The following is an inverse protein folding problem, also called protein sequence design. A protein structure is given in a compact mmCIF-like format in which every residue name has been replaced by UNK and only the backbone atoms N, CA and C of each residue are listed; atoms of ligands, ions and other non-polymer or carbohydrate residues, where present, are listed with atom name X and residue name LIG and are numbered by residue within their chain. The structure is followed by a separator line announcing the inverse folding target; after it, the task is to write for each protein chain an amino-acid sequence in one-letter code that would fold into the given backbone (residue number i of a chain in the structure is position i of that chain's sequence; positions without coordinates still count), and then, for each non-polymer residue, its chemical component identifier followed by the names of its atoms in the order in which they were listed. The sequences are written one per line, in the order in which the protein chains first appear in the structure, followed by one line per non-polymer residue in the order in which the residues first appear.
data_IF_179443909374
#
_entry.id   IF_179443909374
#
_cell.length_a   1.000
_cell.length_b   1.000
_cell.length_c   1.000
_cell.angle_alpha   90.00
_cell.angle_beta   90.00
_cell.angle_gamma   90.00
#
_symmetry.space_group_name_H-M   'P 1'
#
loop_
_entity.id
_entity.type
_entity.pdbx_description
1 polymer ?
#
# COMPACT_ATOMS: atom_id res chain seq x y z
N UNK A 1 -16.81 -17.62 -2.95
CA UNK A 1 -17.15 -16.30 -1.81
C UNK A 1 -17.86 -16.94 -0.86
N UNK A 2 -17.44 -16.91 0.56
CA UNK A 2 -18.33 -17.59 1.71
C UNK A 2 -19.32 -15.37 2.18
N UNK A 3 -18.91 -14.89 1.74
CA UNK A 3 -19.80 -13.63 2.21
C UNK A 3 -20.77 -13.01 0.82
N UNK A 4 -21.90 -13.01 1.23
CA UNK A 4 -22.89 -12.48 0.17
C UNK A 4 -22.88 -10.97 -0.05
N UNK A 5 -21.51 -10.52 -1.10
CA UNK A 5 -21.26 -8.98 -0.52
C UNK A 5 -21.88 -8.91 -2.58
N UNK A 6 -22.61 -7.76 -2.40
CA UNK A 6 -23.53 -6.43 -3.41
C UNK A 6 -22.29 -6.09 -3.90
N UNK A 7 -21.78 -5.66 -4.82
CA UNK A 7 -21.01 -5.22 -5.33
C UNK A 7 -21.68 -3.82 -5.92
N UNK A 8 -21.09 -2.77 -5.68
CA UNK A 8 -21.97 -1.60 -6.41
C UNK A 8 -21.29 -1.37 -8.08
N UNK A 9 -20.39 -1.76 -8.17
CA UNK A 9 -20.00 -1.72 -9.46
C UNK A 9 -19.74 -3.28 -9.71
N UNK A 10 -19.78 -3.55 -11.15
CA UNK A 10 -19.37 -5.26 -11.37
C UNK A 10 -18.13 -5.26 -11.33
N UNK A 11 -17.70 -6.51 -10.59
CA UNK A 11 -16.07 -6.63 -10.54
C UNK A 11 -15.49 -7.28 -12.18
N UNK A 12 -14.48 -6.93 -12.47
CA UNK A 12 -13.68 -7.69 -13.90
C UNK A 12 -13.72 -9.28 -12.82
N UNK A 13 -13.24 -10.64 -13.76
CA UNK A 13 -12.92 -11.43 -13.41
C UNK A 13 -12.10 -11.08 -12.38
N UNK A 14 -10.52 -10.80 -12.83
CA UNK A 14 -9.17 -10.64 -11.96
C UNK A 14 -9.44 -10.29 -10.85
N UNK A 15 -10.03 -9.32 -10.71
CA UNK A 15 -10.56 -8.41 -9.34
C UNK A 15 -11.48 -9.46 -8.53
N UNK A 16 -12.16 -10.27 -9.26
CA UNK A 16 -13.01 -11.56 -8.42
C UNK A 16 -12.15 -12.44 -7.68
N UNK A 17 -11.31 -12.79 -8.92
CA UNK A 17 -9.77 -14.08 -8.57
C UNK A 17 -9.07 -13.12 -7.32
N UNK A 18 -8.86 -11.92 -7.25
CA UNK A 18 -7.90 -11.47 -6.18
C UNK A 18 -9.02 -11.35 -5.13
N UNK A 19 -10.09 -10.99 -4.47
CA UNK A 19 -10.98 -11.17 -3.97
C UNK A 19 -10.91 -12.99 -3.19
N UNK A 20 -11.41 -13.36 -3.75
CA UNK A 20 -11.35 -15.07 -3.64
C UNK A 20 -10.33 -15.40 -2.90
N UNK A 21 -8.93 -14.89 -3.44
CA UNK A 21 -7.57 -15.26 -3.36
C UNK A 21 -7.12 -14.80 -1.83
N UNK A 22 -7.54 -13.23 -1.27
CA UNK A 22 -7.27 -12.61 0.00
C UNK A 22 -8.26 -12.18 0.57
N UNK A 23 -9.30 -12.06 0.09
CA UNK A 23 -10.17 -11.30 1.10
C UNK A 23 -10.62 -11.34 2.55
N UNK A 24 -10.17 -12.44 3.67
CA UNK A 24 -10.31 -12.81 4.64
C UNK A 24 -8.60 -13.02 5.35
N UNK A 25 -7.55 -12.77 4.16
CA UNK A 25 -6.48 -12.95 4.93
C UNK A 25 -5.91 -11.79 5.77
N UNK A 26 -5.34 -12.09 6.71
CA UNK A 26 -4.88 -11.05 7.81
C UNK A 26 -3.54 -10.18 7.07
N UNK A 27 -3.30 -10.35 6.47
CA UNK A 27 -1.84 -10.16 5.15
C UNK A 27 -1.77 -10.11 3.55
N UNK A 28 -1.93 -9.47 2.82
CA UNK A 28 -2.32 -9.34 1.60
C UNK A 28 -1.97 -8.61 0.92
N UNK A 29 -1.14 -8.38 -0.09
CA UNK A 29 -0.52 -7.97 -1.45
C UNK A 29 -1.09 -7.86 -2.52
N UNK A 30 -1.78 -6.75 -2.96
CA UNK A 30 -2.63 -6.67 -4.58
C UNK A 30 -1.47 -5.82 -5.25
N UNK A 31 -0.27 -6.62 -5.83
CA UNK A 31 0.51 -6.50 -7.18
C UNK A 31 -0.20 -6.36 -8.39
N UNK A 32 -0.85 -5.11 -8.03
CA UNK A 32 -1.30 -5.14 -9.64
C UNK A 32 -1.18 -4.12 -10.59
N UNK A 33 -1.01 -3.93 -11.80
CA UNK A 33 -0.55 -3.08 -12.61
C UNK A 33 -1.41 -2.15 -12.13
N UNK A 34 -1.21 -0.66 -12.99
CA UNK A 34 -1.99 1.11 -13.13
C UNK A 34 -2.69 0.67 -13.83
N UNK A 35 -4.25 0.81 -13.58
CA UNK A 35 -5.54 0.85 -14.01
C UNK A 35 -6.48 -0.61 -14.11
N UNK A 36 -5.96 -1.28 -13.19
CA UNK A 36 -6.56 -2.86 -13.35
C UNK A 36 -7.17 -2.82 -11.72
N UNK A 37 -7.51 -1.50 -11.57
CA UNK A 37 -8.45 -1.32 -10.26
C UNK A 37 -8.56 -1.83 -9.41
N UNK A 38 -6.76 -1.72 -8.61
CA UNK A 38 -6.84 -1.92 -7.39
C UNK A 38 -7.77 -1.25 -6.68
N UNK A 39 -7.62 -0.07 -6.85
CA UNK A 39 -8.80 0.61 -5.18
C UNK A 39 -10.04 0.23 -4.94
N UNK A 40 -10.57 -0.49 -6.01
CA UNK A 40 -12.31 -1.27 -6.27
C UNK A 40 -11.61 -2.27 -5.40
N UNK A 41 -10.77 -3.44 -5.70
CA UNK A 41 -10.69 -4.58 -4.82
C UNK A 41 -10.53 -4.53 -3.62
N UNK A 42 -9.66 -3.15 -2.84
CA UNK A 42 -9.58 -3.00 -1.67
C UNK A 42 -11.04 -2.43 -1.17
N UNK A 43 -11.89 -1.47 -1.79
CA UNK A 43 -12.56 -1.12 -1.32
C UNK A 43 -13.79 -1.95 -1.32
N UNK A 44 -13.98 -2.73 -2.07
CA UNK A 44 -14.46 -4.11 -1.87
C UNK A 44 -14.70 -5.36 -0.46
N UNK A 45 -13.04 -5.01 -1.01
CA UNK A 45 -12.18 -6.39 0.65
C UNK A 45 -12.64 -5.55 1.74
N UNK A 46 -12.92 -3.75 1.69
CA UNK A 46 -13.37 -3.33 3.19
C UNK A 46 -14.74 -3.57 3.70
N UNK A 47 -15.46 -3.44 2.57
CA UNK A 47 -17.48 -3.33 2.94
C UNK A 47 -17.16 -5.48 3.04
N UNK A 48 -16.51 -6.33 2.48
CA UNK A 48 -16.76 -7.90 2.75
C UNK A 48 -16.41 -8.13 4.03
N UNK A 49 -15.54 -7.56 4.45
CA UNK A 49 -14.62 -8.00 5.84
C UNK A 49 -15.64 -6.93 6.93
N UNK A 50 -16.19 -5.79 6.69
CA UNK A 50 -17.45 -5.04 8.04
C UNK A 50 -18.44 -5.95 7.36
N UNK A 51 -19.01 -6.37 6.70
CA UNK A 51 -20.39 -7.42 6.81
C UNK A 51 -19.99 -8.53 7.02
N UNK A 52 -18.58 -9.35 7.00
CA UNK A 52 -18.36 -10.09 7.89
C UNK A 52 -18.12 -10.05 9.69
N UNK A 53 -18.50 -8.72 9.59
CA UNK A 53 -18.26 -8.20 11.46
C UNK A 53 -16.52 -8.52 11.58
N UNK A 54 -15.63 -8.77 10.80
CA UNK A 54 -14.48 -8.77 10.97
C UNK A 54 -13.11 -7.41 11.20
N UNK A 55 -13.71 -6.20 10.45
CA UNK A 55 -13.78 -5.03 11.12
C UNK A 55 -14.92 -3.70 11.41
N UNK A 56 -15.00 -2.54 11.78
CA UNK A 56 -15.21 -1.51 11.81
C UNK A 56 -14.48 -0.45 11.66
N UNK A 57 -13.35 -0.53 11.29
CA UNK A 57 -12.56 0.55 10.91
C UNK A 57 -11.39 0.40 9.57
N UNK A 58 -11.21 1.44 9.26
CA UNK A 58 -10.12 1.14 7.86
C UNK A 58 -8.91 2.09 8.00
N UNK A 59 -8.01 1.86 7.95
CA UNK A 59 -6.88 3.20 7.81
C UNK A 59 -5.98 3.17 5.77
N UNK A 60 -6.68 4.20 5.41
CA UNK A 60 -5.86 3.76 3.64
C UNK A 60 -5.22 5.27 3.70
N UNK A 61 -3.45 4.74 3.59
CA UNK A 61 -2.76 5.59 3.33
C UNK A 61 -2.35 5.13 1.97
N UNK A 62 -2.50 6.91 1.49
CA UNK A 62 -2.47 7.32 -0.16
C UNK A 62 -0.92 8.34 -0.11
N UNK A 63 -0.32 8.12 -1.32
CA UNK A 63 0.10 9.55 -1.76
C UNK A 63 -0.23 10.88 -1.52
N UNK A 64 0.11 11.31 -1.30
CA UNK A 64 -0.24 13.01 -1.00
C UNK A 64 -0.98 13.34 -2.63
N UNK A 65 -0.48 13.30 -3.37
CA UNK A 65 -0.87 13.79 -4.65
C UNK A 65 -2.42 13.24 -5.01
N UNK A 66 -2.85 11.81 -4.55
CA UNK A 66 -4.32 10.82 -4.39
C UNK A 66 -4.90 10.90 -3.67
N UNK A 67 -4.36 10.89 -2.44
CA UNK A 67 -5.20 10.46 -1.22
C UNK A 67 -6.64 11.68 -1.31
N UNK A 68 -6.52 12.51 -1.56
CA UNK A 68 -7.88 13.26 -1.79
C UNK A 68 -9.01 12.52 -2.75
N UNK A 69 -8.34 12.05 -3.97
CA UNK A 69 -9.15 11.03 -4.84
C UNK A 69 -9.60 10.04 -3.97
N UNK A 70 -9.48 9.33 -3.05
CA UNK A 70 -9.57 8.20 -2.28
C UNK A 70 -10.95 8.60 -1.96
N UNK A 71 -11.48 9.94 -1.47
CA UNK A 71 -12.29 10.56 -0.75
C UNK A 71 -13.44 10.86 -1.55
N UNK A 72 -12.80 11.72 -2.57
CA UNK A 72 -14.09 12.40 -3.65
C UNK A 72 -14.26 11.28 -4.67
N UNK A 73 -13.41 10.20 -5.20
CA UNK A 73 -14.11 9.02 -6.47
C UNK A 73 -14.40 7.98 -5.65
N UNK A 74 -12.64 7.44 -5.13
CA UNK A 74 -12.59 6.31 -5.62
C UNK A 74 -13.62 5.36 -3.98
N UNK A 75 -13.77 5.96 -2.87
CA UNK A 75 -14.69 5.41 -2.20
C UNK A 75 -16.71 5.32 -2.31
N UNK A 76 -16.58 6.84 -2.66
CA UNK A 76 -18.36 6.91 -3.21
C UNK A 76 -18.10 5.86 -4.92
N UNK A 77 -17.79 5.76 -5.47
CA UNK A 77 -17.95 4.97 -6.82
C UNK A 77 -17.68 3.67 -6.41
N UNK A 78 -16.96 2.84 -5.47
CA UNK A 78 -17.17 1.15 -5.66
C UNK A 78 -17.69 1.40 -4.16
N UNK A 79 -17.46 1.77 -2.98
CA UNK A 79 -18.33 1.13 -2.18
C UNK A 79 -19.80 0.90 -2.01
N UNK A 80 -20.10 -0.61 -1.51
CA UNK A 80 -21.37 -1.00 -1.96
C UNK A 80 -22.12 0.01 -1.07
N UNK A 81 -23.64 0.01 -1.43
CA UNK A 81 -24.49 0.69 -1.11
C UNK A 81 -25.16 0.12 0.28
N UNK A 82 -25.05 -1.38 0.70
CA UNK A 82 -25.00 -1.99 1.81
C UNK A 82 -24.35 -1.74 3.08
N UNK A 83 -23.44 -1.42 2.61
CA UNK A 83 -22.14 -1.12 3.78
C UNK A 83 -22.26 1.08 4.07
N UNK A 84 -22.92 0.69 5.41
CA UNK A 84 -23.32 2.40 6.05
C UNK A 84 -21.82 2.42 6.68
N UNK A 85 -21.29 3.84 5.92
CA UNK A 85 -20.12 4.11 5.54
C UNK A 85 -19.78 5.75 6.56
N UNK A 86 -18.45 5.82 7.19
CA UNK A 86 -18.60 7.90 6.85
C UNK A 86 -17.03 7.81 6.82
N UNK A 87 -16.33 8.43 5.91
CA UNK A 87 -14.82 8.80 5.28
C UNK A 87 -14.47 10.11 5.91
N UNK A 88 -13.32 9.83 6.39
CA UNK A 88 -12.70 11.01 7.49
C UNK A 88 -11.25 11.41 6.73
N UNK A 89 -11.03 12.45 6.48
CA UNK A 89 -9.96 13.09 5.70
C UNK A 89 -8.48 13.74 6.70
N UNK A 90 -7.81 12.78 6.48
CA UNK A 90 -6.58 13.93 7.15
C UNK A 90 -5.97 15.10 6.23
N UNK A 91 -6.04 15.91 7.29
CA UNK A 91 -5.29 17.57 6.76
C UNK A 91 -4.15 18.13 7.98
N UNK A 92 -3.07 18.29 7.13
CA UNK A 92 -1.78 18.47 8.38
C UNK A 92 -2.05 19.69 9.13
N UNK A 93 -2.47 21.01 8.22
CA UNK A 93 -3.24 22.05 8.98
C UNK A 93 -4.46 22.22 8.74
N UNK A 94 -5.32 21.56 9.83
CA UNK A 94 -6.73 21.80 9.62
C UNK A 94 -7.34 23.29 10.47
N UNK A 95 -8.43 23.24 9.68
CA UNK A 95 -8.93 24.83 10.36
C UNK A 95 -9.60 23.99 11.52
N UNK A 96 -11.15 24.91 12.60
CA UNK A 96 -11.73 24.45 13.27
C UNK A 96 -12.47 23.25 12.90
N UNK A 97 -13.21 23.56 11.95
CA UNK A 97 -14.23 22.02 11.35
C UNK A 97 -13.82 21.30 11.34
N UNK A 98 -12.47 21.33 10.33
CA UNK A 98 -11.72 19.84 9.47
C UNK A 98 -11.42 19.27 11.04
N UNK A 99 -10.98 20.00 11.96
CA UNK A 99 -9.98 19.63 13.30
C UNK A 99 -11.16 18.69 14.11
N UNK A 100 -12.58 19.28 14.01
CA UNK A 100 -14.06 18.37 14.62
C UNK A 100 -14.43 16.81 13.49
N UNK A 101 -13.95 17.11 12.55
CA UNK A 101 -13.90 16.09 11.21
C UNK A 101 -13.19 15.24 11.66
N UNK A 102 -11.97 15.29 11.85
CA UNK A 102 -10.97 14.54 12.01
C UNK A 102 -10.98 14.08 13.49
N UNK A 103 -11.49 14.47 14.74
CA UNK A 103 -12.02 13.97 15.97
C UNK A 103 -12.97 13.59 15.79
N UNK A 104 -14.00 13.12 14.85
CA UNK A 104 -15.46 12.08 14.70
C UNK A 104 -14.88 10.65 14.91
N UNK A 105 -13.57 10.65 14.31
CA UNK A 105 -12.76 9.09 14.18
C UNK A 105 -13.51 8.36 15.45
N UNK A 106 -13.67 9.47 16.85
CA UNK A 106 -13.43 9.09 18.05
C UNK A 106 -15.34 8.59 18.74
N UNK A 107 -15.68 9.13 17.84
CA UNK A 107 -17.19 9.07 17.90
C UNK A 107 -18.01 7.82 17.43
N UNK A 108 -19.01 7.17 18.46
CA UNK A 108 -19.54 5.91 17.85
C UNK A 108 -20.03 6.20 16.73
N UNK A 109 -19.66 5.29 15.78
CA UNK A 109 -20.66 5.07 14.65
C UNK A 109 -21.59 3.71 14.04
N UNK A 110 -22.44 3.26 13.82
CA UNK A 110 -22.97 2.29 13.53
C UNK A 110 -22.28 1.98 11.71
N UNK A 111 -21.11 2.02 11.57
CA UNK A 111 -20.76 1.19 10.38
C UNK A 111 -19.47 1.60 10.12
N UNK A 112 -19.00 1.54 8.91
CA UNK A 112 -17.24 1.29 8.66
C UNK A 112 -16.95 2.70 8.45
N UNK A 113 -16.07 2.98 9.37
CA UNK A 113 -15.18 3.92 9.31
C UNK A 113 -13.89 3.65 8.64
N UNK A 114 -13.93 4.85 7.64
CA UNK A 114 -12.78 5.13 6.91
C UNK A 114 -11.94 6.07 6.93
N UNK A 115 -10.57 6.38 7.43
CA UNK A 115 -10.02 7.69 7.49
C UNK A 115 -9.04 7.06 6.37
N UNK A 116 -8.32 7.96 5.83
CA UNK A 116 -7.73 8.02 4.61
C UNK A 116 -6.56 9.09 4.86
N UNK A 117 -5.78 9.12 4.92
CA UNK A 117 -4.15 9.80 5.00
C UNK A 117 -3.48 9.97 4.44
N UNK A 118 -2.64 11.05 3.69
CA UNK A 118 -1.36 10.72 3.40
C UNK A 118 -0.28 10.32 3.77
N UNK A 119 0.58 9.45 3.01
CA UNK A 119 1.49 8.47 3.94
C UNK A 119 2.83 9.27 4.04
N UNK A 120 3.12 10.48 3.68
CA UNK A 120 3.99 11.41 3.74
C UNK A 120 3.61 12.14 5.19
N UNK A 121 2.80 12.29 5.81
CA UNK A 121 2.30 12.51 7.26
C UNK A 121 3.07 11.55 7.93
N UNK A 122 3.32 10.88 8.42
CA UNK A 122 3.97 9.91 8.71
C UNK A 122 5.85 10.69 9.25
N UNK A 123 6.11 11.32 8.32
CA UNK A 123 7.39 11.92 7.93
C UNK A 123 7.43 12.96 9.50
N UNK A 124 6.13 13.80 10.17
CA UNK A 124 6.15 14.03 10.96
C UNK A 124 5.44 13.52 11.99
N UNK A 125 6.16 14.23 13.19
CA UNK A 125 5.44 14.10 14.46
C UNK A 125 3.81 13.62 14.89
N UNK A 126 3.52 14.67 14.32
CA UNK A 126 1.85 14.53 14.15
C UNK A 126 1.02 13.96 13.21
N UNK A 127 1.58 12.81 12.86
CA UNK A 127 1.08 12.04 11.69
C UNK A 127 1.48 10.76 12.45
N UNK A 128 2.95 10.54 13.11
CA UNK A 128 3.26 9.36 13.94
C UNK A 128 2.09 8.82 14.88
N UNK A 129 1.50 10.04 15.51
CA UNK A 129 1.03 10.36 16.93
C UNK A 129 -0.04 9.87 16.44
N UNK A 130 -0.88 10.34 15.68
CA UNK A 130 -2.47 10.00 15.09
C UNK A 130 -2.50 8.46 14.58
N UNK A 131 -1.57 8.10 14.12
CA UNK A 131 -1.22 6.65 13.66
C UNK A 131 -1.13 5.65 14.77
N UNK A 132 -0.22 6.17 15.55
CA UNK A 132 -0.45 5.37 16.84
C UNK A 132 -1.49 5.00 17.67
N UNK A 133 -2.42 6.36 17.73
CA UNK A 133 -3.26 6.23 18.38
C UNK A 133 -4.55 5.45 18.14
N UNK A 134 -4.93 5.42 16.20
CA UNK A 134 -5.75 4.61 15.71
C UNK A 134 -5.25 3.29 15.76
N UNK A 135 -4.12 3.10 15.34
CA UNK A 135 -3.32 1.35 15.34
C UNK A 135 -4.02 0.41 17.20
N UNK A 136 -3.85 2.02 18.23
CA UNK A 136 -4.40 1.07 19.63
C UNK A 136 -5.57 1.13 19.90
N UNK A 137 -6.22 2.13 19.50
CA UNK A 137 -7.63 2.20 19.80
C UNK A 137 -8.94 1.53 19.20
N UNK A 138 -8.48 1.07 17.56
CA UNK A 138 -9.24 1.01 16.72
C UNK A 138 -8.37 -0.21 15.77
N UNK A 139 -7.08 -1.13 15.76
CA UNK A 139 -6.17 -2.14 15.06
C UNK A 139 -6.96 -3.14 15.17
N UNK A 140 -7.38 -3.12 16.78
CA UNK A 140 -7.76 -4.59 16.85
C UNK A 140 -9.48 -5.42 16.25
N UNK A 141 -9.57 -4.54 15.71
CA UNK A 141 -11.29 -4.60 14.57
C UNK A 141 -11.25 -3.71 13.63
N UNK A 142 -9.57 -3.27 12.93
CA UNK A 142 -8.95 -2.77 12.09
C UNK A 142 -7.92 -3.13 10.92
N UNK A 143 -8.61 -2.59 9.43
CA UNK A 143 -7.70 -2.60 8.60
C UNK A 143 -6.65 -1.60 8.22
N UNK A 144 -5.56 -1.73 7.94
CA UNK A 144 -4.52 -0.64 7.64
C UNK A 144 -3.91 -0.98 6.21
N UNK A 145 -4.25 -0.23 5.41
CA UNK A 145 -3.90 -0.32 3.50
C UNK A 145 -2.64 0.67 3.27
N UNK A 146 -1.96 0.25 2.47
CA UNK A 146 -0.68 1.42 1.72
C UNK A 146 -1.32 0.97 0.41
N UNK A 147 -1.93 2.36 -0.63
CA UNK A 147 -1.38 2.47 -2.13
C UNK A 147 -0.32 3.30 -2.03
N UNK A 148 0.49 2.88 -3.19
CA UNK A 148 1.41 2.55 -3.66
C UNK A 148 2.41 2.12 -2.77
N UNK A 149 2.67 1.47 -2.18
CA UNK A 149 3.49 0.93 -1.24
C UNK A 149 5.34 0.80 -1.13
N UNK A 150 5.48 1.47 -2.69
CA UNK A 150 6.88 1.40 -2.60
C UNK A 150 7.41 2.93 -2.20
N UNK A 151 6.13 4.00 -1.62
CA UNK A 151 6.91 4.70 -0.59
C UNK A 151 7.47 4.40 0.70
N UNK A 152 7.08 2.95 1.00
CA UNK A 152 7.87 2.85 2.16
C UNK A 152 9.05 1.83 2.06
N UNK A 153 9.57 1.47 0.68
CA UNK A 153 10.78 0.56 0.37
C UNK A 153 12.20 0.60 0.75
N UNK A 154 12.37 1.96 1.59
CA UNK A 154 13.58 2.31 2.21
C UNK A 154 13.11 2.00 3.61
N UNK A 155 13.72 0.78 4.11
CA UNK A 155 13.89 0.31 5.39
C UNK A 155 14.63 1.32 6.63
N UNK A 156 15.38 1.99 6.28
CA UNK A 156 16.12 3.38 7.10
C UNK A 156 15.00 4.48 7.25
N UNK A 157 14.66 4.70 6.50
CA UNK A 157 13.29 5.69 6.36
C UNK A 157 12.49 6.08 8.12
N UNK A 158 12.65 7.09 8.42
CA UNK A 158 11.45 7.62 9.65
C UNK A 158 10.16 6.85 9.25
N UNK A 159 9.98 7.47 8.36
CA UNK A 159 8.51 7.04 7.83
C UNK A 159 8.08 5.07 7.84
N UNK A 160 9.14 4.48 7.06
CA UNK A 160 8.74 3.38 7.21
C UNK A 160 8.52 2.52 8.47
N UNK A 161 10.14 3.09 9.08
CA UNK A 161 10.27 2.46 10.90
C UNK A 161 8.37 2.86 11.39
N UNK A 162 8.24 4.03 11.53
CA UNK A 162 6.68 4.12 12.18
C UNK A 162 5.68 3.25 11.89
N UNK A 163 5.79 3.20 9.99
CA UNK A 163 4.68 2.69 9.95
C UNK A 163 4.65 0.92 10.16
N UNK A 164 5.80 0.62 10.00
CA UNK A 164 5.68 -0.84 10.37
C UNK A 164 5.52 -1.03 11.88
N UNK A 165 5.53 -0.13 12.60
CA UNK A 165 5.02 -0.29 14.01
C UNK A 165 3.67 -0.43 14.33
N UNK A 166 2.90 0.55 13.62
CA UNK A 166 1.42 1.10 13.69
C UNK A 166 0.83 -0.09 12.86
N UNK A 167 1.50 -0.69 11.59
CA UNK A 167 0.75 -1.71 11.14
C UNK A 167 0.72 -2.75 11.79
N UNK A 168 1.51 -3.42 12.84
CA UNK A 168 1.67 -4.23 13.85
C UNK A 168 0.14 -4.47 14.52
N UNK A 169 -0.32 -3.15 14.87
CA UNK A 169 -1.67 -3.29 15.91
C UNK A 169 -2.65 -3.60 14.86
N UNK A 170 -2.98 -3.27 13.56
CA UNK A 170 -3.88 -3.61 13.06
C UNK A 170 -3.85 -5.11 12.94
N UNK A 171 -5.46 -5.52 12.82
CA UNK A 171 -6.05 -7.29 12.48
C UNK A 171 -5.13 -7.78 10.80
N UNK A 172 -6.13 -6.36 9.84
CA UNK A 172 -5.64 -6.71 8.42
C UNK A 172 -5.00 -6.02 7.78
N UNK A 173 -3.95 -6.12 6.87
CA UNK A 173 -2.82 -5.50 6.89
C UNK A 173 -2.84 -5.93 4.98
N UNK A 174 -2.94 -4.49 4.30
CA UNK A 174 -2.87 -4.88 3.04
C UNK A 174 -2.10 -3.48 2.37
N UNK A 175 -1.49 -4.18 1.08
CA UNK A 175 -0.27 -3.16 0.05
C UNK A 175 -1.07 -3.45 -1.54
N UNK A 176 -0.99 -2.75 -2.04
CA UNK A 176 -1.62 -1.94 -2.88
C UNK A 176 -0.36 -1.37 -3.75
N UNK A 177 0.34 -2.05 -4.88
CA UNK A 177 1.22 -1.22 -5.69
C UNK A 177 1.45 -2.01 -7.38
N UNK A 178 1.72 -1.44 -8.47
CA UNK A 178 1.99 -1.88 -9.63
C UNK A 178 3.06 -2.57 -9.96
N UNK A 179 4.08 -2.09 -8.93
CA UNK A 179 5.55 -2.67 -9.01
C UNK A 179 5.84 -2.35 -7.86
N UNK A 180 5.95 -3.56 -7.31
CA UNK A 180 6.61 -4.22 -5.87
C UNK A 180 8.22 -3.43 -5.76
N UNK A 181 9.07 -4.19 -6.86
CA UNK A 181 10.43 -4.10 -7.49
C UNK A 181 10.34 -2.86 -8.35
N UNK A 182 10.98 -1.81 -7.91
CA UNK A 182 11.32 -0.52 -8.82
C UNK A 182 12.73 -0.45 -9.41
N UNK A 183 14.01 -0.75 -8.68
CA UNK A 183 15.19 -0.55 -8.75
C UNK A 183 15.82 -1.89 -8.19
N UNK A 184 15.60 -2.62 -7.20
CA UNK A 184 15.92 -3.56 -6.58
C UNK A 184 15.07 -4.37 -5.84
N UNK A 185 15.60 -6.09 -6.04
CA UNK A 185 14.72 -7.08 -5.42
C UNK A 185 14.61 -6.56 -3.37
N UNK A 186 15.66 -5.80 -3.42
CA UNK A 186 15.56 -5.00 -1.55
C UNK A 186 14.46 -4.10 -1.13
N UNK A 187 13.93 -3.60 -2.12
CA UNK A 187 12.51 -2.87 -2.03
C UNK A 187 11.24 -3.69 -1.67
N UNK A 188 11.59 -5.05 -1.75
CA UNK A 188 10.46 -5.87 -1.03
C UNK A 188 10.47 -5.35 0.09
N UNK A 189 11.32 -5.90 0.89
CA UNK A 189 11.68 -6.30 2.16
C UNK A 189 10.46 -5.60 3.21
N UNK A 190 10.97 -4.10 3.17
CA UNK A 190 9.96 -3.28 3.99
C UNK A 190 8.51 -3.37 3.88
N UNK A 191 8.19 -3.40 2.63
CA UNK A 191 6.77 -3.88 2.14
C UNK A 191 6.47 -5.03 3.06
N UNK A 192 7.13 -5.96 2.65
CA UNK A 192 6.65 -7.38 3.09
C UNK A 192 6.67 -7.15 5.03
N UNK A 193 7.75 -6.73 5.09
CA UNK A 193 7.34 -6.19 7.07
C UNK A 193 6.29 -5.37 7.23
N UNK A 194 5.72 -4.61 6.53
CA UNK A 194 4.50 -3.76 6.91
C UNK A 194 3.59 -4.94 7.39
N UNK A 195 3.01 -5.99 5.94
CA UNK A 195 1.81 -6.90 5.92
C UNK A 195 2.39 -7.68 7.51
N UNK A 196 3.64 -8.31 7.61
CA UNK A 196 4.21 -8.56 8.81
C UNK A 196 5.28 -9.09 9.48
N UNK A 197 6.00 -8.63 10.31
CA UNK A 197 7.11 -8.58 10.79
C UNK A 197 7.69 -10.09 10.61
N UNK A 198 8.79 -10.30 10.14
CA UNK A 198 9.39 -11.50 9.34
C UNK A 198 8.55 -12.70 8.39
N UNK A 199 7.87 -12.06 7.78
CA UNK A 199 6.50 -12.57 6.67
C UNK A 199 7.51 -13.30 5.68
N UNK A 200 9.28 -12.95 5.22
CA UNK A 200 9.52 -13.55 4.24
C UNK A 200 10.72 -14.23 4.78
N UNK A 201 10.73 -14.86 6.23
CA UNK A 201 11.16 -15.72 6.66
C UNK A 201 12.82 -15.09 7.28
N UNK A 202 12.88 -14.15 7.70
CA UNK A 202 14.53 -13.28 7.65
C UNK A 202 14.06 -12.01 9.02
N UNK A 203 14.78 -12.71 9.96
CA UNK A 203 14.75 -11.74 11.48
C UNK A 203 15.60 -10.35 11.13
N UNK A 204 15.75 -9.83 10.12
CA UNK A 204 16.49 -8.79 9.69
C UNK A 204 16.91 -8.37 7.97
N UNK A 205 17.01 -7.34 7.27
CA UNK A 205 17.00 -6.58 6.49
C UNK A 205 18.19 -7.29 5.71
N UNK A 206 19.71 -7.40 6.62
CA UNK A 206 20.90 -7.78 6.62
C UNK A 206 20.72 -9.29 6.08
N UNK A 207 20.40 -9.94 7.08
CA UNK A 207 19.96 -11.77 6.73
C UNK A 207 19.01 -11.72 5.23
N UNK A 208 18.35 -10.73 4.88
CA UNK A 208 17.42 -10.97 3.35
C UNK A 208 18.17 -10.44 2.51
N UNK A 209 19.30 -9.53 2.97
CA UNK A 209 19.92 -9.12 1.53
C UNK A 209 21.33 -9.91 1.42
N UNK A 210 21.83 -10.53 2.64
CA UNK A 210 22.76 -11.34 2.25
C UNK A 210 22.64 -13.13 1.65
N UNK A 211 20.53 -13.59 1.47
CA UNK A 211 20.53 -14.19 0.62
C UNK A 211 20.05 -14.33 -0.87
N UNK A 212 19.51 -12.77 -0.79
CA UNK A 212 19.03 -12.54 -2.55
C UNK A 212 20.42 -11.16 -2.72
N UNK A 213 21.10 -10.99 -2.23
CA UNK A 213 22.04 -10.01 -3.19
C UNK A 213 23.15 -10.52 -3.00
N UNK A 214 24.14 -10.22 -4.41
CA UNK A 214 25.69 -10.41 -4.27
C UNK A 214 26.44 -9.43 -3.87
N UNK A 215 27.01 -9.09 -2.84
CA UNK A 215 27.79 -7.51 -2.39
C UNK A 215 28.89 -7.95 -2.60
N UNK A 216 29.79 -6.66 -2.84
CA UNK A 216 31.27 -6.95 -3.06
C UNK A 216 31.27 -5.64 -2.07
N UNK A 217 32.84 -5.72 -1.38
CA UNK A 217 33.36 -4.52 -0.49
C UNK A 217 34.56 -3.77 -1.70
N UNK A 218 33.72 -2.34 -1.27
CA UNK A 218 35.18 -1.37 -2.09
C UNK A 218 35.21 -0.40 -1.53
N UNK A 219 36.50 0.17 -1.65
CA UNK A 219 37.34 1.18 -1.04
C UNK A 219 36.75 2.37 -1.58
N UNK A 220 36.94 3.45 -0.96
CA UNK A 220 37.17 5.13 -1.24
C UNK A 220 38.02 5.49 -0.59
N UNK A 221 39.14 6.25 -0.74
CA UNK A 221 40.04 6.66 -0.34
C UNK A 221 40.29 5.67 1.51
N UNK A 222 40.24 6.21 2.53
CA UNK A 222 40.06 5.93 3.93
C UNK A 222 38.43 4.57 4.24
N UNK A 223 37.44 5.12 3.69
CA UNK A 223 36.28 4.37 3.39
C UNK A 223 35.87 3.00 2.92
N UNK A 224 35.41 1.94 3.59
CA UNK A 224 35.23 0.83 2.92
C UNK A 224 33.90 0.77 3.09
N UNK A 225 33.19 0.45 2.19
CA UNK A 225 31.67 0.37 1.66
C UNK A 225 31.04 -0.86 1.05
N UNK A 226 30.02 -1.39 1.29
CA UNK A 226 29.59 -2.35 0.37
C UNK A 226 28.46 -2.06 -0.69
N UNK A 227 28.80 -2.71 -1.88
CA UNK A 227 27.78 -2.39 -3.12
C UNK A 227 27.38 -3.35 -3.64
N UNK A 228 25.57 -3.22 -3.92
CA UNK A 228 25.25 -4.57 -4.41
C UNK A 228 25.59 -4.79 -5.40
N UNK A 229 26.30 -5.52 -6.63
CA UNK A 229 26.83 -5.79 -8.04
C UNK A 229 25.95 -6.49 -8.42
N UNK A 230 24.90 -7.46 -7.88
CA UNK A 230 23.91 -8.92 -8.62
C UNK A 230 22.72 -8.91 -7.40
N UNK A 231 21.96 -10.20 -8.09
CA UNK A 231 20.81 -10.41 -7.09
C UNK A 231 21.25 -12.05 -7.52
N UNK A 232 20.20 -13.12 -7.09
CA UNK A 232 20.70 -14.53 -6.74
C UNK A 232 19.28 -14.49 -5.72
N UNK A 233 18.82 -16.34 -6.15
CA UNK A 233 17.77 -16.93 -5.57
C UNK A 233 16.21 -15.90 -5.86
N UNK A 234 16.06 -15.64 -7.26
CA UNK A 234 14.77 -14.89 -6.88
C UNK A 234 13.57 -15.49 -7.49
N UNK A 235 13.80 -16.53 -8.17
CA UNK A 235 12.85 -17.62 -8.02
C UNK A 235 12.02 -18.06 -6.51
N UNK A 236 13.23 -18.09 -5.83
CA UNK A 236 12.46 -18.28 -4.33
C UNK A 236 12.15 -17.37 -3.32
N UNK A 237 12.80 -16.20 -3.93
CA UNK A 237 12.01 -14.67 -3.42
C UNK A 237 10.36 -14.59 -3.96
N UNK A 238 10.52 -15.05 -5.54
CA UNK A 238 8.88 -14.85 -5.82
C UNK A 238 8.08 -15.94 -5.67
N UNK A 239 8.44 -17.23 -5.55
CA UNK A 239 7.50 -18.15 -4.86
C UNK A 239 6.88 -17.63 -3.09
N UNK A 240 7.63 -17.39 -2.88
CA UNK A 240 7.59 -16.94 -1.18
C UNK A 240 6.68 -15.34 -1.40
N UNK A 241 6.55 -14.46 -2.04
CA UNK A 241 5.69 -13.08 -2.36
C UNK A 241 4.68 -14.04 -2.51
N UNK A 242 4.24 -14.88 -3.44
CA UNK A 242 3.19 -15.12 -4.26
C UNK A 242 2.37 -16.03 -3.00
N UNK A 243 2.69 -16.16 -1.95
CA UNK A 243 2.17 -17.07 -1.20
C UNK A 243 0.83 -16.17 -0.61
N UNK A 244 1.44 -14.62 -0.53
CA UNK A 244 0.98 -13.83 0.16
C UNK A 244 0.42 -12.33 -0.91
N UNK A 245 0.46 -12.90 -2.05
CA UNK A 245 -0.15 -11.77 -2.91
C UNK A 245 -0.80 -11.97 -4.18
N UNK A 246 -1.15 -11.44 -4.63
CA UNK A 246 -1.80 -11.47 -5.91
C UNK A 246 -1.24 -10.70 -7.12
N UNK A 247 -0.63 -10.95 -7.92
CA UNK A 247 0.00 -10.37 -9.36
C UNK A 247 -1.06 -10.00 -10.70
N UNK A 248 -0.93 -9.10 -11.06
CA UNK A 248 -1.81 -8.97 -12.05
C UNK A 248 -0.93 -8.11 -13.12
N UNK A 249 -0.94 -8.56 -14.40
CA UNK A 249 -0.66 -7.38 -15.65
C UNK A 249 -1.81 -6.83 -16.39
N UNK A 250 -1.65 -6.37 -16.92
CA UNK A 250 -3.02 -4.96 -17.86
C UNK A 250 -3.07 -6.28 -19.23
N UNK A 251 -1.92 -6.60 -19.68
CA UNK A 251 -2.08 -7.60 -20.55
C UNK A 251 -2.71 -9.21 -20.39
N UNK A 252 -2.46 -9.79 -19.13
CA UNK A 252 -3.10 -10.49 -19.39
C UNK A 252 -5.13 -10.59 -18.83
N UNK A 253 -5.46 -9.41 -18.40
CA UNK A 253 -6.81 -8.81 -18.20
C UNK A 253 -7.52 -8.16 -18.92
N UNK A 254 -6.90 -7.27 -19.40
CA UNK A 254 -7.57 -6.22 -20.42
C UNK A 254 -7.25 -6.40 -21.83
N UNK A 255 -8.33 -6.50 -22.70
CA UNK A 255 -8.00 -6.51 -24.20
C UNK A 255 -7.92 -5.12 -24.35
N UNK A 256 -6.85 -4.33 -24.78
CA UNK A 256 -6.40 -3.23 -25.19
C UNK A 256 -4.98 -3.20 -25.65
N UNK A 257 -5.45 -1.91 -27.25
CA UNK A 257 -4.72 -2.04 -28.83
C UNK A 257 -3.05 -2.07 -27.73
N UNK A 258 -1.98 -2.78 -28.73
CA UNK A 258 -0.88 -2.49 -28.42
C UNK A 258 -0.33 -0.73 -28.19
N UNK A 259 0.62 -0.51 -27.60
CA UNK A 259 1.43 0.53 -26.92
C UNK A 259 2.39 0.90 -28.31
N UNK A 260 1.91 2.16 -28.65
CA UNK A 260 2.79 2.96 -29.56
C UNK A 260 3.46 3.74 -28.88
N UNK A 261 5.03 3.45 -29.38
CA UNK A 261 6.10 4.62 -29.07
C UNK A 261 6.36 5.03 -29.66
N UNK A 262 6.20 6.77 -29.73
CA UNK A 262 6.73 7.64 -30.50
C UNK A 262 7.46 8.44 -30.00
N UNK A 263 9.28 8.48 -30.60
CA UNK A 263 9.75 9.24 -30.37
C UNK A 263 9.41 11.22 -30.87
N UNK A 264 9.82 11.66 -30.00
CA UNK A 264 9.89 13.24 -30.31
C UNK A 264 10.84 14.08 -30.20
N UNK A 265 11.33 14.33 -31.60
CA UNK A 265 13.06 14.84 -30.79
C UNK A 265 12.72 16.81 -30.86
N UNK A 266 13.06 17.24 -29.62
CA UNK A 266 12.89 18.56 -29.30
C UNK A 266 13.99 18.95 -29.30
N UNK A 267 14.54 20.22 -29.98
CA UNK A 267 15.80 20.95 -29.93
C UNK A 267 15.59 21.64 -28.47
N UNK A 268 16.95 21.67 -28.08
CA UNK A 268 17.21 22.31 -27.02
C UNK A 268 17.08 23.42 -26.68
N UNK A 269 17.18 24.37 -25.96
CA UNK A 269 17.16 26.19 -25.77
C UNK A 269 18.67 26.30 -25.78
N UNK A 270 19.43 27.70 -26.02
CA UNK A 270 20.09 27.82 -25.64
C UNK A 270 21.06 27.52 -23.99
N UNK A 271 20.08 28.24 -23.46
CA UNK A 271 20.11 27.96 -21.54
C UNK A 271 20.64 26.15 -21.46
N UNK A 272 19.74 25.31 -21.93
CA UNK A 272 19.95 23.76 -21.67
C UNK A 272 21.63 23.27 -22.87
N UNK A 273 21.89 24.27 -23.52
CA UNK A 273 23.17 23.77 -24.40
C UNK A 273 23.95 24.29 -23.42
N UNK A 274 23.89 25.43 -23.00
CA UNK A 274 25.43 26.31 -21.91
C UNK A 274 25.56 25.63 -20.90
N UNK A 275 24.52 24.52 -20.46
CA UNK A 275 24.25 24.01 -19.08
C UNK A 275 25.93 22.48 -19.07
#
# INVERSE_FOLDING_TARGET
MTVNYNFKLPPFNHQVDALDYGWDRTEFGLFMEMGTGKSKVLIDNMGMLYQAGEIDFALVLAPKGVYRNWVAKEIPEHMSDDVPHRVIRWVSGPNKKQKEEMRSVQDDFDGLTIFVMNVEAFSSLKGQTAGEWMGRALGSNGMIAIDESTTIKNHKAKRTKSLLKIAAKFKFRRLLTGSPVTKSPMDIYSQCEFLRPGLLGFESYYAFQGRYAVVQRKTMGMAAFQQIIGFRNLDELTKRIDQFSFRVLKKDCLDLPDKIYTARYVGMTKEQLDM
#
